data_IF_985148634880
#
_entry.id   IF_985148634880
#
_cell.length_a   1.000
_cell.length_b   1.000
_cell.length_c   1.000
_cell.angle_alpha   90.00
_cell.angle_beta   90.00
_cell.angle_gamma   90.00
#
_symmetry.space_group_name_H-M   'P 1'
#
loop_
_entity.id
_entity.type
_entity.pdbx_description
1 polymer ?
#
# COMPACT_ATOMS: atom_id res chain seq x y z
N UNK A 1 -3.06 2.65 17.13
CA UNK A 1 -2.86 2.48 16.16
C UNK A 1 -1.97 2.70 14.96
N UNK A 2 -1.78 3.89 14.21
CA UNK A 2 -0.96 3.98 13.48
C UNK A 2 0.43 3.78 13.69
N UNK A 3 0.96 4.52 15.08
CA UNK A 3 2.19 4.37 15.63
C UNK A 3 2.70 2.92 15.96
N UNK A 4 1.66 2.20 16.04
CA UNK A 4 2.24 0.58 16.20
C UNK A 4 2.34 0.09 14.77
N UNK A 5 1.50 0.51 13.84
CA UNK A 5 1.23 -0.19 12.53
C UNK A 5 3.12 -0.01 11.92
N UNK A 6 3.51 1.46 11.94
CA UNK A 6 4.85 1.59 11.71
C UNK A 6 5.85 1.27 12.50
N UNK A 7 5.68 1.15 14.09
CA UNK A 7 7.05 0.13 14.43
C UNK A 7 7.10 -1.59 13.96
N UNK A 8 5.66 -1.90 14.00
CA UNK A 8 6.11 -3.17 13.71
C UNK A 8 6.60 -3.33 12.00
N UNK A 9 6.14 -2.43 11.20
CA UNK A 9 6.77 -2.26 9.55
C UNK A 9 8.12 -1.83 9.92
N UNK A 10 8.48 -0.82 10.16
CA UNK A 10 9.98 -0.93 10.33
C UNK A 10 10.50 -1.74 11.12
N UNK A 11 9.95 -3.04 12.48
CA UNK A 11 11.10 -3.97 12.86
C UNK A 11 11.39 -5.00 12.10
N UNK A 12 9.80 -4.64 11.00
CA UNK A 12 9.73 -6.10 10.01
C UNK A 12 10.26 -6.17 8.51
N UNK A 13 11.23 -4.98 8.59
CA UNK A 13 11.41 -4.03 6.82
C UNK A 13 12.73 -4.27 6.80
N UNK A 14 13.31 -5.09 5.66
CA UNK A 14 14.93 -5.59 5.25
C UNK A 14 15.15 -4.02 5.23
N UNK A 15 17.46 -4.06 5.61
CA UNK A 15 17.59 -2.92 5.42
C UNK A 15 17.67 -2.52 4.06
N UNK A 16 17.60 -3.32 2.97
CA UNK A 16 17.63 -2.52 1.78
C UNK A 16 16.48 -1.72 1.28
N UNK A 17 15.38 -1.95 1.84
CA UNK A 17 13.98 -1.44 1.49
C UNK A 17 14.24 -0.21 2.29
N UNK A 18 13.76 0.95 1.65
CA UNK A 18 13.94 2.76 1.96
C UNK A 18 12.55 2.67 1.92
N UNK A 19 11.88 3.03 3.36
CA UNK A 19 11.20 3.57 4.22
C UNK A 19 10.54 4.65 4.05
N UNK A 20 9.17 5.15 3.33
CA UNK A 20 8.79 6.56 3.43
C UNK A 20 7.61 6.59 4.49
N UNK A 21 7.28 7.34 5.04
CA UNK A 21 5.96 8.12 6.13
C UNK A 21 5.31 9.07 4.83
N UNK A 22 4.52 8.53 4.44
CA UNK A 22 3.21 9.64 4.20
C UNK A 22 2.32 9.85 4.94
N UNK A 23 1.95 11.25 5.06
CA UNK A 23 0.65 11.71 5.31
C UNK A 23 0.08 13.14 5.13
N UNK A 24 -1.18 12.27 4.84
CA UNK A 24 -2.34 13.37 3.97
C UNK A 24 -2.93 14.36 4.74
N UNK A 25 -2.06 15.59 5.73
CA UNK A 25 -2.90 16.27 6.57
C UNK A 25 -1.79 17.72 6.64
N UNK A 26 -1.65 18.00 5.71
CA UNK A 26 -0.82 19.03 5.61
C UNK A 26 0.83 19.30 6.36
N UNK A 27 1.70 19.60 5.82
CA UNK A 27 3.00 19.98 6.87
C UNK A 27 2.96 20.48 8.45
N UNK A 28 3.39 19.40 9.22
CA UNK A 28 3.05 19.79 10.45
C UNK A 28 4.11 19.04 11.71
N UNK A 29 4.67 19.44 12.99
CA UNK A 29 4.76 18.95 13.51
C UNK A 29 4.59 17.93 14.05
N UNK A 30 4.67 16.43 14.29
CA UNK A 30 4.23 15.51 14.52
C UNK A 30 4.33 14.38 15.42
N UNK A 31 4.43 13.08 15.61
CA UNK A 31 4.97 12.08 16.34
C UNK A 31 5.50 11.04 15.25
N UNK A 32 5.10 11.21 13.59
CA UNK A 32 6.20 10.79 12.71
C UNK A 32 7.65 11.08 13.05
N UNK A 33 7.48 12.48 13.53
CA UNK A 33 8.70 13.01 13.48
C UNK A 33 10.09 12.52 14.31
N UNK A 34 9.53 11.40 15.16
CA UNK A 34 10.04 10.81 16.13
C UNK A 34 10.90 9.38 15.48
N UNK A 35 10.31 9.33 14.57
CA UNK A 35 10.67 7.51 13.72
C UNK A 35 12.06 7.86 12.91
N UNK A 36 12.88 9.13 12.89
CA UNK A 36 13.80 9.78 12.05
C UNK A 36 13.89 8.84 10.85
N UNK A 37 12.84 8.60 9.95
CA UNK A 37 12.64 8.45 8.44
C UNK A 37 11.99 9.23 7.78
N UNK A 38 12.73 9.57 6.39
CA UNK A 38 11.84 10.58 5.34
C UNK A 38 10.50 10.48 5.68
N UNK A 39 9.72 11.69 5.59
CA UNK A 39 8.21 11.76 6.17
C UNK A 39 7.77 12.54 4.40
N UNK A 40 7.19 12.18 4.13
CA UNK A 40 6.22 13.40 2.97
C UNK A 40 5.06 13.79 3.47
N UNK A 41 4.94 15.06 4.20
CA UNK A 41 3.25 15.99 4.13
C UNK A 41 2.75 16.41 2.63
N UNK A 42 1.38 15.87 2.52
CA UNK A 42 0.70 15.94 1.59
C UNK A 42 -0.77 16.54 2.03
N UNK A 43 -1.60 16.70 1.10
CA UNK A 43 -2.89 18.09 0.88
C UNK A 43 -3.98 17.34 0.27
N UNK A 44 -3.78 16.32 0.13
CA UNK A 44 -4.42 15.88 -0.83
C UNK A 44 -6.11 15.22 0.16
N UNK A 45 -6.16 15.40 0.76
CA UNK A 45 -7.43 14.85 1.80
C UNK A 45 -8.68 16.49 1.61
N UNK A 46 -7.60 17.59 0.91
CA UNK A 46 -8.84 18.41 0.40
C UNK A 46 -9.21 18.16 -0.96
N UNK A 47 -9.22 17.12 -1.49
CA UNK A 47 -9.93 16.97 -2.95
C UNK A 47 -11.05 15.93 -1.96
N UNK A 48 -12.09 16.24 -2.76
CA UNK A 48 -13.49 15.88 -2.47
C UNK A 48 -14.27 14.66 -3.29
N UNK A 49 -12.99 13.64 -3.54
CA UNK A 49 -13.43 12.31 -3.63
C UNK A 49 -14.60 11.12 -3.20
N UNK A 50 -15.51 10.60 -3.65
CA UNK A 50 -16.12 9.48 -3.40
C UNK A 50 -15.51 8.39 -2.50
N UNK A 51 -14.51 8.33 -3.50
CA UNK A 51 -13.61 7.15 -2.45
C UNK A 51 -12.34 7.78 -1.93
N UNK A 52 -12.03 6.77 -0.56
CA UNK A 52 -10.72 7.34 -0.36
C UNK A 52 -9.20 7.10 -1.35
N UNK A 53 -9.36 5.81 -1.68
CA UNK A 53 -8.79 4.92 -2.57
C UNK A 53 -8.08 6.16 -3.72
N UNK A 54 -8.85 6.89 -4.12
CA UNK A 54 -8.13 8.10 -4.90
C UNK A 54 -7.42 9.49 -4.46
N UNK A 55 -7.78 9.60 -3.13
CA UNK A 55 -7.07 10.17 -2.10
C UNK A 55 -5.09 9.46 -2.10
N UNK A 56 -5.31 7.85 -1.64
CA UNK A 56 -4.31 7.57 -1.54
C UNK A 56 -3.58 7.25 -2.68
N UNK A 57 -3.99 7.22 -3.95
CA UNK A 57 -3.18 7.12 -5.15
C UNK A 57 -2.19 8.56 -5.25
N UNK A 58 -2.80 9.58 -5.10
CA UNK A 58 -2.34 10.61 -5.89
C UNK A 58 -1.18 10.71 -4.94
N UNK A 59 -1.49 10.52 -3.21
CA UNK A 59 -0.17 10.17 -1.99
C UNK A 59 0.74 9.80 -2.92
N UNK A 60 0.81 8.47 -3.29
CA UNK A 60 1.55 7.33 -3.97
C UNK A 60 2.59 8.45 -5.19
N UNK A 61 1.72 8.97 -5.81
CA UNK A 61 2.58 9.41 -6.87
C UNK A 61 3.36 10.58 -6.81
N UNK A 62 2.66 11.43 -5.39
CA UNK A 62 3.49 12.60 -4.83
C UNK A 62 5.07 11.74 -4.27
N UNK A 63 5.02 10.57 -3.80
CA UNK A 63 5.90 10.15 -2.92
C UNK A 63 6.84 9.88 -4.39
N UNK A 64 6.45 9.13 -5.33
CA UNK A 64 7.22 8.73 -6.52
C UNK A 64 7.95 9.99 -7.53
N UNK A 65 7.18 11.18 -7.17
CA UNK A 65 7.83 12.21 -7.64
C UNK A 65 8.96 13.04 -6.96
N UNK A 66 8.51 13.32 -5.23
CA UNK A 66 9.47 14.15 -4.15
C UNK A 66 10.22 13.09 -4.03
N UNK A 67 10.41 11.88 -4.55
CA UNK A 67 11.91 11.49 -4.59
C UNK A 67 12.25 10.34 -5.22
N UNK A 68 12.13 11.24 -6.59
CA UNK A 68 12.21 10.60 -7.78
C UNK A 68 12.60 9.00 -7.94
N UNK A 69 11.58 8.48 -7.92
CA UNK A 69 11.86 7.02 -7.68
C UNK A 69 11.21 6.36 -9.53
N UNK A 70 12.55 5.49 -9.72
CA UNK A 70 12.63 5.01 -11.16
C UNK A 70 11.85 4.20 -11.71
N UNK A 71 11.13 4.00 -12.83
CA UNK A 71 10.50 3.37 -13.78
C UNK A 71 10.29 1.90 -13.36
N UNK A 72 11.76 1.18 -12.94
CA UNK A 72 11.41 -0.26 -12.24
C UNK A 72 11.81 -1.00 -11.25
N UNK A 73 11.99 1.06 -9.83
CA UNK A 73 11.35 0.38 -8.95
C UNK A 73 10.24 -0.02 -8.60
N UNK A 74 10.55 -1.26 -7.39
CA UNK A 74 9.22 -1.79 -6.83
C UNK A 74 8.78 -1.31 -5.59
N UNK A 75 7.60 -0.57 -5.91
CA UNK A 75 7.18 0.39 -4.24
C UNK A 75 6.15 -0.53 -3.92
N UNK A 76 6.51 -0.80 -2.48
CA UNK A 76 5.91 -1.76 -1.56
C UNK A 76 4.58 -0.56 -0.64
N UNK A 77 3.54 -0.83 -0.98
CA UNK A 77 2.65 -0.05 -0.18
C UNK A 77 1.62 -0.37 0.86
N UNK A 78 2.07 0.04 2.29
CA UNK A 78 0.87 -0.17 2.68
C UNK A 78 0.40 0.95 4.11
N UNK A 79 -1.17 0.84 4.10
CA UNK A 79 -1.77 1.66 4.39
C UNK A 79 -1.29 1.20 6.56
N UNK A 80 -1.81 2.17 7.12
CA UNK A 80 -1.13 2.53 8.51
C UNK A 80 -2.20 1.78 9.25
N UNK A 81 -3.52 0.75 8.70
CA UNK A 81 -4.15 0.19 9.28
C UNK A 81 -3.88 -1.70 9.08
N UNK A 82 -2.31 -2.00 8.62
CA UNK A 82 -2.30 -3.11 8.50
C UNK A 82 -0.53 -3.12 9.26
N UNK A 83 -0.37 -4.48 9.74
CA UNK A 83 0.38 -3.82 11.10
C UNK A 83 0.97 -5.79 10.31
N UNK A 84 2.15 -5.50 9.76
CA UNK A 84 3.27 -6.67 9.39
C UNK A 84 3.15 -7.28 10.95
N UNK A 85 2.93 -8.79 10.81
CA UNK A 85 3.43 -9.79 11.81
C UNK A 85 4.68 -10.66 11.49
N UNK A 86 5.37 -10.74 9.92
CA UNK A 86 6.64 -11.25 9.85
C UNK A 86 7.11 -10.65 8.67
N UNK A 87 8.68 -10.79 8.13
CA UNK A 87 9.31 -10.17 7.30
C UNK A 87 8.81 -10.67 5.70
N UNK A 88 7.93 -12.08 5.86
CA UNK A 88 8.12 -13.00 4.61
C UNK A 88 7.31 -12.52 3.30
N UNK A 89 6.43 -11.16 3.25
CA UNK A 89 5.74 -10.43 2.07
C UNK A 89 7.25 -9.73 1.35
N UNK A 90 7.88 -8.90 2.21
CA UNK A 90 8.98 -8.13 1.71
C UNK A 90 10.63 -8.74 1.50
N UNK A 91 10.33 -9.97 2.20
CA UNK A 91 11.02 -11.00 1.50
C UNK A 91 11.24 -11.67 -0.05
N UNK A 92 9.70 -11.95 -0.24
CA UNK A 92 9.01 -12.17 -0.55
C UNK A 92 9.08 -11.42 -2.46
N UNK A 93 9.10 -10.10 -1.89
CA UNK A 93 9.35 -9.01 -3.14
C UNK A 93 10.84 -8.75 -3.15
N UNK A 94 11.48 -8.69 -2.33
CA UNK A 94 12.89 -8.49 -2.74
C UNK A 94 13.71 -9.86 -3.69
N UNK A 95 13.35 -10.88 -3.18
CA UNK A 95 13.50 -12.17 -3.92
C UNK A 95 12.98 -12.50 -5.17
N UNK A 96 11.95 -11.81 -5.73
CA UNK A 96 11.18 -11.73 -6.75
C UNK A 96 11.06 -11.13 -7.63
N UNK A 97 11.39 -9.91 -6.91
CA UNK A 97 11.26 -8.22 -8.15
C UNK A 97 11.65 -8.30 -9.52
N UNK A 98 12.61 -8.85 -9.59
CA UNK A 98 13.02 -9.15 -11.03
C UNK A 98 12.22 -9.49 -12.17
N UNK A 99 11.60 -10.73 -11.17
CA UNK A 99 10.73 -11.74 -12.10
C UNK A 99 9.42 -10.77 -12.27
N UNK A 100 8.45 -9.85 -11.86
CA UNK A 100 7.24 -9.96 -11.77
C UNK A 100 7.05 -7.89 -12.10
N UNK A 101 5.65 -7.34 -12.39
CA UNK A 101 5.60 -6.40 -12.12
C UNK A 101 5.38 -5.95 -11.12
N UNK A 102 4.37 -6.66 -10.26
CA UNK A 102 3.75 -6.74 -8.90
C UNK A 102 3.48 -8.02 -7.89
N UNK A 103 2.99 -7.78 -6.61
CA UNK A 103 2.72 -8.20 -5.80
C UNK A 103 1.47 -8.33 -5.27
N UNK A 104 0.48 -9.35 -5.66
CA UNK A 104 -0.83 -8.37 -4.82
C UNK A 104 -1.74 -9.83 -4.54
N UNK A 105 -2.41 -9.62 -3.24
CA UNK A 105 -3.53 -11.05 -3.02
C UNK A 105 -4.67 -10.62 -3.50
N UNK A 106 -5.09 -11.44 -4.65
CA UNK A 106 -6.54 -11.34 -5.12
C UNK A 106 -7.45 -11.79 -4.06
N UNK A 107 -7.83 -10.81 -2.98
CA UNK A 107 -8.93 -11.10 -2.01
C UNK A 107 -10.08 -10.38 -1.01
N UNK A 108 -11.41 -10.57 -0.70
CA UNK A 108 -12.25 -9.39 -0.23
C UNK A 108 -12.31 -9.55 1.44
N UNK A 109 -11.52 -8.39 1.82
CA UNK A 109 -11.09 -8.36 2.98
C UNK A 109 -12.59 -8.68 4.12
N UNK A 110 -13.91 -7.62 3.27
CA UNK A 110 -15.37 -7.56 3.78
C UNK A 110 -16.04 -9.19 3.95
N UNK A 111 -15.78 -10.13 2.79
CA UNK A 111 -16.33 -11.53 2.80
C UNK A 111 -15.09 -12.45 3.34
N UNK A 112 -14.00 -12.33 3.37
CA UNK A 112 -13.28 -13.14 3.70
C UNK A 112 -13.37 -13.96 2.75
N UNK A 113 -13.13 -14.20 1.65
CA UNK A 113 -13.01 -14.88 0.56
C UNK A 113 -12.19 -14.23 -0.18
N UNK A 114 -11.42 -15.50 -1.65
CA UNK A 114 -10.38 -15.29 -2.42
C UNK A 114 -11.63 -14.91 -3.50
N UNK A 115 -11.17 -13.96 -4.31
CA UNK A 115 -12.20 -13.08 -5.24
C UNK A 115 -10.91 -12.75 -6.39
N UNK A 116 -11.48 -13.07 -8.14
CA UNK A 116 -9.97 -13.00 -9.00
C UNK A 116 -10.03 -11.45 -9.29
N UNK A 117 -11.55 -10.55 -8.77
CA UNK A 117 -12.40 -9.34 -9.13
C UNK A 117 -11.69 -8.61 -7.97
N UNK A 118 -11.25 -8.48 -6.68
CA UNK A 118 -10.66 -8.38 -5.51
C UNK A 118 -9.68 -8.62 -4.91
N UNK A 119 -8.85 -7.28 -4.66
CA UNK A 119 -7.77 -7.45 -3.40
C UNK A 119 -7.45 -6.83 -2.50
N UNK A 120 -6.56 -6.99 -1.96
CA UNK A 120 -6.28 -6.26 -0.68
C UNK A 120 -5.02 -5.44 -0.95
N UNK A 121 -5.72 -3.61 -1.77
CA UNK A 121 -4.99 -2.46 -1.61
C UNK A 121 -4.62 -1.97 -0.43
N UNK A 122 -4.41 -2.76 0.83
CA UNK A 122 -3.79 -2.29 1.87
C UNK A 122 -2.45 -2.55 2.19
N UNK A 123 -2.33 -3.92 1.05
CA UNK A 123 -0.65 -4.08 1.23
C UNK A 123 -0.55 -5.08 -0.25
N UNK A 124 0.37 -3.93 -0.99
CA UNK A 124 0.69 -4.33 -2.05
C UNK A 124 2.22 -4.05 -2.76
N UNK A 125 2.82 -4.80 -3.31
CA UNK A 125 4.10 -4.00 -4.27
C UNK A 125 3.32 -3.97 -5.72
N UNK A 126 4.51 -3.19 -6.51
CA UNK A 126 4.28 -2.40 -7.94
C UNK A 126 5.17 -1.52 -8.33
N UNK A 127 6.01 -2.16 -9.62
CA UNK A 127 7.02 -1.00 -10.05
C UNK A 127 6.30 -0.14 -10.75
N UNK A 128 7.02 1.34 -10.23
CA UNK A 128 6.76 2.58 -10.27
C UNK A 128 6.25 2.84 -11.74
N UNK A 129 6.54 2.81 -12.48
CA UNK A 129 6.14 2.86 -14.12
C UNK A 129 4.64 2.42 -14.07
N UNK A 130 4.09 0.97 -13.43
CA UNK A 130 2.56 0.92 -13.69
C UNK A 130 1.76 1.96 -12.42
N UNK A 131 2.73 2.32 -11.46
CA UNK A 131 1.76 3.41 -10.23
C UNK A 131 1.82 4.80 -10.88
N UNK A 132 2.26 4.92 -11.95
CA UNK A 132 3.09 6.79 -12.86
C UNK A 132 1.66 6.39 -13.68
N UNK A 133 1.24 5.39 -14.37
CA UNK A 133 0.09 5.22 -15.26
C UNK A 133 -1.22 4.94 -14.80
N UNK A 134 -1.04 4.08 -13.94
CA UNK A 134 -2.62 4.20 -13.51
C UNK A 134 -3.68 4.59 -12.53
N UNK A 135 -5.05 5.32 -13.11
CA UNK A 135 -5.42 5.75 -12.87
C UNK A 135 -6.93 5.37 -12.49
N UNK A 136 -7.48 6.09 -11.28
CA UNK A 136 -8.58 5.37 -10.44
C UNK A 136 -9.64 6.55 -10.34
N UNK A 137 -10.86 5.91 -11.53
CA UNK A 137 -12.02 6.80 -11.25
C UNK A 137 -12.35 6.63 -10.23
N UNK A 138 -13.16 7.68 -9.97
CA UNK A 138 -14.34 8.31 -8.69
C UNK A 138 -15.26 7.63 -9.03
N UNK A 139 -15.60 6.70 -9.56
CA UNK A 139 -17.06 6.30 -9.71
C UNK A 139 -18.06 4.82 -8.39
N UNK A 140 -18.69 4.46 -8.92
CA UNK A 140 -19.31 3.72 -7.75
C UNK A 140 -18.55 2.13 -7.47
N UNK A 141 -17.63 1.94 -8.72
CA UNK A 141 -16.68 0.26 -8.51
C UNK A 141 -15.47 0.91 -7.16
N UNK A 142 -15.39 0.40 -6.34
CA UNK A 142 -14.86 0.00 -5.44
C UNK A 142 -13.10 0.05 -5.69
N UNK A 143 -12.36 1.22 -5.52
CA UNK A 143 -10.95 0.97 -5.37
C UNK A 143 -9.92 -0.08 -5.68
N UNK A 144 -10.09 -1.48 -4.80
CA UNK A 144 -10.06 -2.77 -4.92
C UNK A 144 -10.47 -3.58 -6.09
N UNK A 145 -11.22 -3.09 -6.70
CA UNK A 145 -11.80 -3.88 -7.85
C UNK A 145 -11.64 -3.27 -9.24
N UNK A 146 -11.02 -1.73 -9.04
CA UNK A 146 -10.41 -1.22 -10.33
C UNK A 146 -8.95 -1.63 -9.98
N UNK A 147 -8.52 -1.75 -9.20
CA UNK A 147 -6.66 -2.20 -8.84
C UNK A 147 -6.39 -3.39 -9.00
N UNK A 148 -7.46 -4.26 -8.83
CA UNK A 148 -7.56 -5.26 -9.43
C UNK A 148 -7.34 -5.83 -10.63
N UNK A 149 -8.67 -4.97 -11.48
CA UNK A 149 -8.71 -5.50 -13.08
C UNK A 149 -7.43 -4.34 -13.98
N UNK A 150 -6.72 -3.38 -13.31
CA UNK A 150 -5.58 -2.75 -13.49
C UNK A 150 -4.39 -3.91 -13.64
N UNK A 151 -3.95 -4.53 -11.98
CA UNK A 151 -3.01 -5.41 -12.31
C UNK A 151 -3.13 -6.97 -12.72
N UNK A 152 -4.34 -7.44 -13.37
CA UNK A 152 -4.90 -8.31 -14.68
C UNK A 152 -4.04 -8.42 -15.74
N UNK A 153 -4.05 -6.89 -16.27
CA UNK A 153 -3.32 -6.95 -17.15
C UNK A 153 -1.61 -7.09 -16.77
N UNK A 154 -1.16 -7.17 -16.25
CA UNK A 154 0.22 -7.23 -15.77
C UNK A 154 0.99 -8.39 -15.47
N UNK A 155 2.13 -8.57 -15.18
CA UNK A 155 2.90 -10.06 -15.10
C UNK A 155 3.30 -9.81 -13.21
N UNK A 156 1.89 -10.12 -12.27
CA UNK A 156 1.80 -9.64 -11.37
C UNK A 156 1.50 -11.37 -10.44
N UNK A 157 2.72 -11.74 -9.06
CA UNK A 157 2.65 -12.24 -8.70
C UNK A 157 1.50 -12.42 -7.59
N UNK A 158 0.52 -13.55 -7.90
CA UNK A 158 -0.88 -13.58 -6.98
C UNK A 158 -0.01 -14.31 -5.47
N UNK A 159 -0.03 -13.28 -4.49
CA UNK A 159 0.33 -13.37 -3.22
C UNK A 159 -0.65 -14.65 -2.18
N UNK A 160 -0.23 -15.32 -1.93
CA UNK A 160 -1.49 -16.42 -0.80
C UNK A 160 -1.20 -15.66 0.19
N UNK A 161 -0.68 -15.50 0.50
CA UNK A 161 -0.49 -14.95 2.22
C UNK A 161 0.33 -13.63 2.77
N UNK A 162 -0.12 -12.57 3.40
CA UNK A 162 0.49 -11.56 3.13
C UNK A 162 1.42 -11.50 5.17
N UNK A 163 1.11 -11.98 5.51
CA UNK A 163 1.44 -11.84 7.26
C UNK A 163 1.17 -10.85 7.71
N UNK A 164 -0.07 -10.14 7.53
CA UNK A 164 -0.23 -8.46 8.04
C UNK A 164 -1.83 -9.36 8.89
N UNK A 165 -1.83 -8.70 10.15
CA UNK A 165 -2.75 -7.76 10.75
C UNK A 165 -3.85 -7.00 10.54
N UNK A 166 -4.78 -6.95 9.77
CA UNK A 166 -5.86 -5.62 9.69
C UNK A 166 -6.89 -5.18 10.29
N UNK A 167 -6.87 -4.41 10.88
CA UNK A 167 -7.70 -3.75 12.25
C UNK A 167 -8.65 -2.72 11.31
N UNK A 168 -10.21 -3.52 11.44
CA UNK A 168 -11.51 -2.98 10.80
C UNK A 168 -11.50 -1.58 11.43
N UNK A 169 -11.59 -0.13 10.94
CA UNK A 169 -12.39 0.84 11.57
C UNK A 169 -13.70 0.75 12.57
N UNK A 170 -15.03 0.27 11.63
CA UNK A 170 -15.90 0.34 12.41
C UNK A 170 -16.19 -0.80 13.78
N UNK A 171 -15.30 -1.92 13.79
CA UNK A 171 -15.67 -3.10 14.41
C UNK A 171 -14.49 -3.24 15.18
N UNK A 172 -13.16 -2.97 15.40
CA UNK A 172 -12.06 -2.68 16.15
C UNK A 172 -11.54 -4.34 15.55
N UNK A 173 -12.07 -4.97 14.79
CA UNK A 173 -12.04 -7.07 14.58
C UNK A 173 -11.08 -7.09 13.42
N UNK A 174 -9.86 -8.14 13.71
CA UNK A 174 -8.61 -8.10 13.49
C UNK A 174 -9.01 -9.31 12.50
N UNK A 175 -8.21 -9.09 11.34
CA UNK A 175 -8.14 -10.30 10.07
C UNK A 175 -6.70 -10.47 10.15
N UNK A 176 -6.55 -11.73 10.09
CA UNK A 176 -4.97 -12.01 9.64
C UNK A 176 -4.99 -12.40 8.47
N UNK A 177 -4.24 -11.97 7.22
CA UNK A 177 -4.41 -12.42 6.19
C UNK A 177 -3.11 -12.66 5.55
#
# INVERSE_FOLDING_TARGET
>A
MYREAINLTLKYLPKDIKPIIVENNGKRKTYLDEFGIPILYTENNKNHYWHKGCNELEDIKAVLQAFNIQDEDMVIKITGRYNPISDAFFRLVQTEESNYDGFVKFFNVCTKEFMTNDCVLGLFALKAKHLKKYEMTDTVRSPEVQFATFCRELNVKEVKQLDIRCIFADTLEVLVC
#
